data_IF_366473570094
#
_entry.id   IF_366473570094
#
_cell.length_a   1.000
_cell.length_b   1.000
_cell.length_c   1.000
_cell.angle_alpha   90.00
_cell.angle_beta   90.00
_cell.angle_gamma   90.00
#
_symmetry.space_group_name_H-M   'P 1'
#
loop_
_entity.id
_entity.type
_entity.pdbx_description
1 polymer ?
#
# COMPACT_ATOMS: atom_id res chain seq x y z
N UNK A 1 12.67 -22.48 -5.83
CA UNK A 1 13.66 -21.79 -5.27
C UNK A 1 13.03 -20.53 -5.34
N UNK A 2 12.56 -19.93 -5.86
CA UNK A 2 11.81 -18.55 -6.11
C UNK A 2 10.79 -18.16 -5.06
N UNK A 3 9.94 -18.80 -6.02
CA UNK A 3 8.81 -19.14 -4.51
C UNK A 3 8.56 -19.21 -3.26
N UNK A 4 9.80 -19.99 -3.00
CA UNK A 4 10.25 -20.23 -1.57
C UNK A 4 11.01 -19.51 -0.94
N UNK A 5 11.70 -18.53 -1.67
CA UNK A 5 12.72 -17.42 -1.29
C UNK A 5 11.46 -16.29 -0.93
N UNK A 6 10.35 -15.86 -2.42
CA UNK A 6 9.40 -15.26 -2.20
C UNK A 6 8.11 -15.42 -0.69
N UNK A 7 8.12 -16.19 -0.15
CA UNK A 7 7.71 -16.67 0.89
C UNK A 7 8.13 -16.53 2.46
N UNK A 8 9.57 -16.74 2.21
CA UNK A 8 10.12 -16.30 3.53
C UNK A 8 10.50 -14.77 3.60
N UNK A 9 10.45 -14.49 2.42
CA UNK A 9 10.68 -13.07 2.33
C UNK A 9 9.19 -12.17 2.43
N UNK A 10 7.96 -12.57 2.45
CA UNK A 10 6.68 -12.34 2.99
C UNK A 10 6.81 -12.43 5.05
N UNK A 11 6.94 -13.91 5.07
CA UNK A 11 7.05 -13.65 6.64
C UNK A 11 7.68 -13.03 7.50
N UNK A 12 9.00 -12.79 6.93
CA UNK A 12 10.04 -11.88 7.97
C UNK A 12 9.53 -10.75 7.90
N UNK A 13 9.25 -10.07 6.38
CA UNK A 13 8.44 -8.84 6.82
C UNK A 13 7.17 -8.82 7.57
N UNK A 14 6.14 -9.55 7.41
CA UNK A 14 5.41 -10.01 8.35
C UNK A 14 5.46 -9.70 9.90
N UNK A 15 6.56 -10.48 10.04
CA UNK A 15 7.23 -10.28 11.39
C UNK A 15 7.85 -9.72 11.70
N UNK A 16 8.80 -9.00 10.88
CA UNK A 16 8.95 -6.85 10.94
C UNK A 16 7.91 -6.03 11.50
N UNK A 17 6.66 -6.27 10.15
CA UNK A 17 5.62 -4.84 10.97
C UNK A 17 5.23 -5.24 11.91
N UNK A 18 4.86 -6.49 12.31
CA UNK A 18 4.02 -6.96 13.31
C UNK A 18 5.05 -6.19 15.19
N UNK A 19 6.14 -6.46 14.51
CA UNK A 19 7.20 -6.17 15.63
C UNK A 19 7.51 -4.58 15.53
N UNK A 20 7.20 -4.10 14.73
CA UNK A 20 7.58 -2.69 14.35
C UNK A 20 6.10 -2.11 14.54
N UNK A 21 5.00 -2.32 14.96
CA UNK A 21 3.99 -2.20 15.57
C UNK A 21 3.54 -2.20 16.70
N UNK A 22 3.83 -3.56 17.24
CA UNK A 22 3.28 -3.73 18.63
C UNK A 22 4.83 -2.47 19.51
N UNK A 23 6.06 -2.66 19.09
CA UNK A 23 6.83 -1.33 19.83
C UNK A 23 6.20 -0.14 19.08
N UNK A 24 5.33 0.32 18.48
CA UNK A 24 4.73 1.80 18.22
C UNK A 24 3.80 1.41 19.20
N UNK A 25 3.18 0.51 19.57
CA UNK A 25 2.18 0.61 20.79
C UNK A 25 2.63 0.63 21.98
N UNK A 26 3.64 -0.27 22.63
CA UNK A 26 4.18 0.27 23.52
C UNK A 26 4.59 1.64 23.80
N UNK A 27 5.28 1.79 22.99
CA UNK A 27 6.20 3.42 22.84
C UNK A 27 5.35 4.92 23.37
N UNK A 28 4.03 4.53 22.63
CA UNK A 28 2.82 5.41 22.68
C UNK A 28 2.21 5.33 24.07
N UNK A 29 1.98 4.02 24.60
CA UNK A 29 1.43 3.75 25.87
C UNK A 29 2.48 4.28 26.89
N UNK A 30 3.63 3.94 26.99
CA UNK A 30 4.68 4.48 27.91
C UNK A 30 4.54 6.16 27.64
N UNK A 31 4.95 6.73 26.45
CA UNK A 31 4.44 8.36 26.22
C UNK A 31 3.43 8.90 27.17
N UNK A 32 1.97 8.43 26.51
CA UNK A 32 1.00 8.89 27.02
C UNK A 32 0.81 8.15 28.93
N UNK A 33 1.44 7.40 29.67
CA UNK A 33 1.26 7.23 31.11
C UNK A 33 2.47 8.32 31.76
N UNK A 34 3.45 8.67 30.80
CA UNK A 34 4.35 9.47 31.46
C UNK A 34 3.63 11.05 31.28
N UNK A 35 2.84 11.62 30.10
CA UNK A 35 2.08 12.40 30.05
C UNK A 35 1.35 12.56 31.25
N UNK A 36 0.18 11.74 31.91
CA UNK A 36 -0.66 11.91 32.53
C UNK A 36 0.05 11.77 33.73
N UNK A 37 1.35 10.74 33.87
CA UNK A 37 1.85 11.32 35.36
C UNK A 37 2.59 12.86 35.62
N UNK A 38 2.75 13.51 34.13
CA UNK A 38 3.61 14.73 34.55
C UNK A 38 2.03 15.56 34.79
N UNK A 39 1.08 15.70 34.00
CA UNK A 39 -0.12 16.34 34.67
C UNK A 39 -0.40 16.05 35.73
N UNK A 40 -0.50 14.70 36.33
CA UNK A 40 -0.70 14.83 37.83
C UNK A 40 0.17 15.87 38.68
N UNK A 41 1.41 15.88 38.61
CA UNK A 41 2.01 16.57 39.11
C UNK A 41 2.02 18.13 38.88
N UNK A 42 2.07 18.64 37.91
CA UNK A 42 0.78 20.15 37.86
C UNK A 42 -0.23 20.43 38.32
N UNK A 43 -1.14 19.38 38.50
CA UNK A 43 -1.98 19.89 39.74
C UNK A 43 -2.11 19.77 40.62
N UNK A 44 -1.04 18.74 41.03
CA UNK A 44 -0.52 18.84 42.72
C UNK A 44 0.21 20.28 42.94
N UNK A 45 1.17 20.14 41.95
CA UNK A 45 1.34 21.62 42.45
C UNK A 45 0.74 22.82 42.24
N UNK A 46 -0.30 23.07 41.26
CA UNK A 46 -1.39 23.89 41.62
C UNK A 46 -2.17 24.23 42.45
N UNK A 47 -2.53 23.11 43.44
CA UNK A 47 -3.02 23.00 44.62
C UNK A 47 -2.10 23.84 45.63
N UNK A 48 -0.71 22.95 45.94
CA UNK A 48 0.16 23.81 46.67
C UNK A 48 0.08 24.97 46.66
N UNK A 49 0.32 26.02 45.12
CA UNK A 49 0.15 27.04 45.29
C UNK A 49 -1.17 27.86 45.82
N UNK A 50 -2.20 27.04 45.20
CA UNK A 50 -3.63 27.56 45.89
C UNK A 50 -3.72 27.48 47.13
N UNK A 51 -3.24 26.71 47.93
CA UNK A 51 -2.86 26.70 49.41
C UNK A 51 -1.86 27.60 50.18
N UNK A 52 -1.16 27.73 49.14
CA UNK A 52 -0.24 28.87 49.58
C UNK A 52 -0.81 30.55 49.72
N UNK A 53 -1.40 30.85 48.42
CA UNK A 53 -2.06 31.87 48.27
C UNK A 53 -3.27 31.99 49.17
N UNK A 54 -3.88 31.29 49.38
CA UNK A 54 -4.60 30.99 50.80
C UNK A 54 -4.26 31.69 52.18
N UNK A 55 -3.39 30.93 52.33
CA UNK A 55 -2.36 31.10 53.48
C UNK A 55 -2.03 33.12 53.71
N UNK A 56 -1.05 33.49 52.50
CA UNK A 56 -1.01 34.87 52.28
C UNK A 56 -2.15 35.63 52.27
N UNK A 57 -3.49 35.42 52.15
CA UNK A 57 -4.58 36.09 51.73
C UNK A 57 -5.28 36.72 52.94
N UNK A 58 -4.83 35.03 53.72
CA UNK A 58 -5.12 35.23 55.45
C UNK A 58 -4.35 36.24 56.13
N UNK A 59 -2.75 36.14 55.92
CA UNK A 59 -1.89 37.18 56.40
C UNK A 59 -2.04 38.47 56.41
N UNK A 60 -2.41 39.18 54.58
CA UNK A 60 -2.34 40.30 54.28
C UNK A 60 -3.56 40.77 55.28
N UNK A 61 -5.42 40.04 55.39
CA UNK A 61 -6.26 40.17 56.29
C UNK A 61 -5.58 40.92 57.61
N UNK A 62 -5.07 39.80 58.07
CA UNK A 62 -4.64 40.15 59.71
C UNK A 62 -3.81 41.62 59.61
N UNK A 63 -2.77 42.05 58.75
CA UNK A 63 -1.81 42.79 58.38
C UNK A 63 -2.67 44.56 58.12
N UNK A 64 -4.19 43.92 57.79
CA UNK A 64 -4.95 45.36 57.15
C UNK A 64 -5.71 45.37 58.73
N UNK A 65 -5.96 44.46 59.55
CA UNK A 65 -6.83 44.65 60.96
C UNK A 65 -5.47 45.26 62.15
N UNK A 66 -4.16 45.06 61.97
CA UNK A 66 -3.09 45.43 62.65
C UNK A 66 -3.08 47.06 62.45
N UNK A 67 -2.97 47.43 61.32
CA UNK A 67 -3.14 48.77 60.17
C UNK A 67 -4.00 49.51 60.60
N UNK A 68 -5.09 48.90 61.42
CA UNK A 68 -6.49 49.80 61.70
C UNK A 68 -6.45 50.05 62.97
N UNK A 69 -6.23 48.57 63.65
CA UNK A 69 -5.94 48.98 65.16
C UNK A 69 -4.77 49.72 65.45
N UNK A 70 -3.52 50.12 64.92
CA UNK A 70 -2.68 51.04 64.72
C UNK A 70 -3.47 52.37 64.71
N UNK A 71 -3.83 52.77 63.77
CA UNK A 71 -4.87 54.13 63.78
C UNK A 71 -5.73 54.49 64.61
N UNK A 72 -6.18 53.28 65.27
CA UNK A 72 -7.30 53.70 66.27
C UNK A 72 -6.24 54.12 67.69
N UNK A 73 -5.38 53.54 67.54
CA UNK A 73 -4.20 53.40 69.02
C UNK A 73 -3.13 54.86 69.13
N UNK A 74 -3.57 55.60 67.28
CA UNK A 74 -2.49 56.67 67.23
C UNK A 74 -3.75 58.18 67.35
N UNK A 75 -5.10 57.65 66.94
CA UNK A 75 -5.99 58.48 67.32
C UNK A 75 -6.52 58.32 68.74
N UNK A 76 -6.13 57.41 69.82
CA UNK A 76 -6.65 57.96 71.14
C UNK A 76 -4.95 58.80 71.51
N UNK A 77 -4.02 58.19 71.39
CA UNK A 77 -2.66 58.94 71.47
C UNK A 77 -2.75 60.34 71.24
N UNK A 78 -3.53 61.02 69.77
CA UNK A 78 -4.03 62.48 69.66
C UNK A 78 -4.35 63.00 70.50
N UNK A 79 -5.84 62.39 70.84
CA UNK A 79 -6.57 62.91 71.77
C UNK A 79 -5.91 63.24 73.21
N UNK A 80 -5.24 62.34 73.43
CA UNK A 80 -4.49 61.97 74.81
C UNK A 80 -3.65 63.62 75.06
N UNK A 81 -2.77 63.84 73.73
CA UNK A 81 -1.81 64.74 73.53
C UNK A 81 -2.81 65.91 73.20
N UNK A 82 -3.72 65.90 73.00
CA UNK A 82 -4.36 67.29 73.15
C UNK A 82 -4.85 67.87 73.99
N UNK A 83 -4.82 66.60 75.13
CA UNK A 83 -5.27 67.10 76.85
C UNK A 83 -4.35 67.56 77.45
N UNK A 84 -3.22 66.82 77.10
CA UNK A 84 -2.55 67.25 78.12
C UNK A 84 -1.59 68.55 77.78
N UNK A 85 -2.48 69.29 76.64
CA UNK A 85 -2.20 70.92 76.22
C UNK A 85 -0.31 71.12 75.71
N UNK A 86 0.50 72.40 76.30
CA UNK A 86 1.50 72.74 75.83
C UNK A 86 2.48 71.05 76.18
N UNK A 87 2.21 70.49 76.96
CA UNK A 87 3.49 69.24 77.20
C UNK A 87 2.85 67.82 76.30
N UNK A 88 1.64 68.00 75.37
CA UNK A 88 1.37 67.03 74.33
C UNK A 88 1.52 67.52 73.38
N UNK A 89 2.20 68.40 72.84
CA UNK A 89 2.77 68.85 71.72
C UNK A 89 3.65 68.01 70.49
N UNK A 90 4.55 67.52 71.29
CA UNK A 90 5.45 66.75 70.88
C UNK A 90 5.14 65.23 69.89
N UNK A 91 3.98 64.53 71.53
CA UNK A 91 3.32 63.40 70.99
C UNK A 91 2.04 63.24 70.09
N UNK A 92 1.56 64.74 70.10
CA UNK A 92 0.32 65.15 68.96
C UNK A 92 1.43 64.73 67.67
N UNK A 93 2.33 65.46 67.11
CA UNK A 93 2.93 65.25 65.88
C UNK A 93 3.18 63.66 65.24
N UNK A 94 3.82 62.79 66.95
CA UNK A 94 4.22 61.07 66.56
C UNK A 94 3.09 60.67 65.85
N UNK A 95 1.94 60.73 66.83
CA UNK A 95 0.12 60.16 66.81
C UNK A 95 -0.11 60.41 65.42
N UNK A 96 -0.21 61.62 64.95
CA UNK A 96 -0.27 62.33 63.28
C UNK A 96 0.42 61.15 62.27
N UNK A 97 1.92 61.13 62.11
CA UNK A 97 2.70 60.54 61.24
C UNK A 97 2.33 58.68 61.85
N UNK A 98 1.94 58.19 63.13
CA UNK A 98 1.64 57.11 63.22
C UNK A 98 0.51 56.31 62.36
N UNK A 99 -0.42 57.84 62.40
CA UNK A 99 -1.72 57.49 61.81
C UNK A 99 -1.88 57.70 60.07
N UNK A 100 -0.83 58.66 59.69
CA UNK A 100 -0.63 57.92 58.31
C UNK A 100 0.02 57.25 57.88
N UNK A 101 1.02 56.71 58.89
CA UNK A 101 1.43 55.12 57.96
C UNK A 101 0.81 54.12 58.31
N UNK A 102 -0.53 54.38 59.29
CA UNK A 102 -1.14 53.35 59.06
C UNK A 102 -2.51 52.76 58.36
N UNK A 103 -2.72 54.08 58.09
CA UNK A 103 -3.63 54.32 56.51
C UNK A 103 -2.91 53.74 55.55
N UNK A 104 -1.25 54.10 55.46
CA UNK A 104 -0.95 53.50 54.09
C UNK A 104 -0.67 52.01 54.29
N UNK A 105 -0.67 52.02 55.32
CA UNK A 105 0.05 50.11 55.22
C UNK A 105 -1.36 49.52 54.92
N UNK A 106 -3.02 49.86 55.68
CA UNK A 106 -3.98 49.55 55.42
C UNK A 106 -4.35 49.63 53.79
N UNK A 107 -3.99 50.39 52.96
CA UNK A 107 -3.99 51.27 51.74
C UNK A 107 -3.31 49.31 50.68
N UNK A 108 -2.13 49.38 50.96
CA UNK A 108 -1.68 48.41 50.58
C UNK A 108 -1.69 46.97 50.61
N UNK A 109 -2.24 46.78 52.23
CA UNK A 109 -2.92 45.56 51.67
C UNK A 109 -3.63 45.21 51.53
N UNK A 110 -4.68 46.38 51.27
CA UNK A 110 -5.90 46.06 50.41
C UNK A 110 -5.57 45.60 48.81
N UNK A 111 -4.92 46.48 48.49
CA UNK A 111 -4.54 45.98 46.87
C UNK A 111 -3.59 45.25 46.83
N UNK A 112 -2.58 44.40 47.71
CA UNK A 112 -1.59 43.03 47.23
C UNK A 112 -3.07 42.03 47.63
N UNK A 113 -4.20 42.42 48.67
CA UNK A 113 -5.20 41.50 48.72
C UNK A 113 -5.79 41.45 47.08
N UNK A 114 -6.54 42.08 46.27
CA UNK A 114 -6.56 42.12 44.99
C UNK A 114 -5.97 41.40 44.18
N UNK A 115 -4.47 41.57 44.30
CA UNK A 115 -3.80 40.87 43.61
C UNK A 115 -3.74 39.28 43.88
N UNK A 116 -3.56 38.99 44.77
CA UNK A 116 -3.84 37.41 45.63
C UNK A 116 -5.08 37.18 45.20
N UNK A 117 -6.29 37.75 44.86
CA UNK A 117 -7.53 37.32 44.62
C UNK A 117 -7.41 36.84 43.03
N UNK A 118 -6.55 37.68 41.82
CA UNK A 118 -6.54 37.22 40.84
C UNK A 118 -5.62 36.61 40.66
N UNK A 119 -4.39 36.00 41.42
CA UNK A 119 -3.88 34.99 41.31
C UNK A 119 -4.49 33.71 41.53
N UNK A 120 -5.30 33.61 42.55
CA UNK A 120 -5.78 32.16 42.84
C UNK A 120 -7.25 31.87 41.79
N UNK A 121 -7.68 32.92 41.07
CA UNK A 121 -8.76 32.74 39.94
C UNK A 121 -8.27 32.00 38.63
N UNK A 122 -6.51 32.96 38.85
CA UNK A 122 -5.92 32.51 37.47
C UNK A 122 -5.40 31.25 37.45
N UNK A 123 -4.96 30.55 39.01
CA UNK A 123 -4.65 29.26 39.21
C UNK A 123 -5.54 28.50 39.17
N UNK A 124 -6.83 29.02 39.49
CA UNK A 124 -8.07 28.07 39.50
C UNK A 124 -7.97 27.77 37.81
N UNK A 125 -8.57 28.72 36.98
CA UNK A 125 -8.90 28.76 35.41
C UNK A 125 -7.04 27.43 35.34
N UNK A 126 -5.95 27.85 35.79
CA UNK A 126 -5.26 26.65 34.90
C UNK A 126 -5.50 25.73 35.48
N UNK A 127 -6.02 25.29 36.54
CA UNK A 127 -6.15 23.90 36.77
C UNK A 127 -7.57 23.27 36.40
N UNK A 128 -8.47 24.35 35.97
CA UNK A 128 -9.36 23.33 34.75
C UNK A 128 -9.06 23.25 33.48
N UNK A 129 -8.05 24.38 32.99
CA UNK A 129 -7.88 23.70 32.05
C UNK A 129 -6.81 22.69 31.54
N UNK A 130 -5.66 22.50 32.81
CA UNK A 130 -5.02 20.94 32.95
C UNK A 130 -5.96 20.21 32.97
N UNK A 131 -7.04 20.21 33.75
CA UNK A 131 -8.20 18.78 34.02
C UNK A 131 -8.64 18.53 32.68
N UNK A 132 -9.03 19.70 31.72
CA UNK A 132 -9.55 19.44 30.74
C UNK A 132 -8.85 18.97 29.57
N UNK A 133 -7.05 18.99 29.68
CA UNK A 133 -6.22 18.67 28.92
C UNK A 133 -6.16 17.05 29.04
N UNK A 134 -6.26 16.55 30.36
CA UNK A 134 -6.02 14.99 31.02
C UNK A 134 -7.32 14.70 30.29
N UNK A 135 -8.83 14.87 30.47
CA UNK A 135 -9.52 13.98 29.47
C UNK A 135 -9.39 13.93 28.20
N UNK A 136 -8.97 15.15 27.20
CA UNK A 136 -8.51 15.36 25.64
C UNK A 136 -7.36 14.14 25.84
N UNK A 137 -6.67 13.65 26.79
CA UNK A 137 -5.70 13.15 26.49
C UNK A 137 -5.93 11.39 26.39
N UNK A 138 -7.21 11.41 27.96
CA UNK A 138 -7.35 10.16 27.59
C UNK A 138 -8.05 9.81 26.45
N UNK A 139 -9.29 10.63 25.92
CA UNK A 139 -9.33 10.51 24.75
C UNK A 139 -8.38 10.05 23.56
N UNK A 140 -7.49 10.98 23.28
CA UNK A 140 -6.28 10.87 22.69
C UNK A 140 -5.93 9.45 22.85
N UNK A 141 -5.27 9.09 24.14
CA UNK A 141 -4.89 7.49 24.42
C UNK A 141 -5.87 6.59 23.54
N UNK A 142 -7.21 6.61 23.79
CA UNK A 142 -8.29 5.65 23.35
C UNK A 142 -8.07 5.35 22.06
N UNK A 143 -8.47 6.54 21.47
CA UNK A 143 -7.85 6.93 19.83
C UNK A 143 -6.87 6.03 19.13
N UNK A 144 -5.70 6.10 19.72
CA UNK A 144 -4.38 5.79 19.68
C UNK A 144 -4.44 3.97 19.83
N UNK A 145 -4.87 4.17 20.99
CA UNK A 145 -4.73 2.09 20.81
C UNK A 145 -6.34 1.51 19.60
N UNK A 146 -7.21 2.15 19.59
CA UNK A 146 -8.09 1.92 18.97
C UNK A 146 -7.56 1.62 17.35
N UNK A 147 -6.86 2.76 17.35
CA UNK A 147 -5.88 2.99 15.91
C UNK A 147 -4.63 1.51 15.71
N UNK A 148 -4.19 1.73 16.75
CA UNK A 148 -2.89 0.40 16.73
C UNK A 148 -3.64 -0.76 16.33
N UNK A 149 -4.39 -0.84 16.93
CA UNK A 149 -5.33 -2.48 17.09
C UNK A 149 -5.87 -2.50 15.48
N UNK A 150 -6.32 -1.54 15.22
CA UNK A 150 -7.02 -1.47 13.25
C UNK A 150 -5.96 -2.00 12.67
N UNK A 151 -4.84 -1.14 12.49
CA UNK A 151 -3.61 -1.14 11.78
C UNK A 151 -3.04 -1.93 12.23
N UNK A 152 -2.83 -3.27 13.32
CA UNK A 152 -2.03 -4.84 13.33
C UNK A 152 -3.44 -5.28 12.87
N UNK A 153 -4.63 -5.28 13.04
CA UNK A 153 -5.80 -6.20 12.26
C UNK A 153 -5.37 -6.02 10.97
N UNK A 154 -5.92 -4.90 10.19
CA UNK A 154 -5.33 -4.64 8.64
C UNK A 154 -3.89 -5.13 8.30
N UNK A 155 -2.80 -5.27 8.83
CA UNK A 155 -1.86 -5.04 8.20
C UNK A 155 -1.99 -7.14 8.41
N UNK A 156 -2.31 -7.62 9.64
CA UNK A 156 -2.38 -9.30 9.56
C UNK A 156 -3.58 -9.16 8.49
N UNK A 157 -4.40 -8.97 8.14
CA UNK A 157 -5.48 -9.53 6.81
C UNK A 157 -4.36 -9.44 5.47
N UNK A 158 -4.23 -8.17 5.02
CA UNK A 158 -3.67 -8.16 3.88
C UNK A 158 -1.96 -8.80 3.44
N UNK A 159 -1.53 -9.03 4.78
CA UNK A 159 -0.17 -9.95 4.51
C UNK A 159 -0.44 -11.38 4.18
N UNK A 160 -1.99 -11.91 5.16
CA UNK A 160 -2.36 -13.07 4.86
C UNK A 160 -3.18 -13.58 3.37
N UNK A 161 -3.38 -12.04 2.82
CA UNK A 161 -4.33 -11.93 1.71
C UNK A 161 -2.62 -12.01 0.33
N UNK A 162 -1.87 -11.63 0.29
CA UNK A 162 -0.27 -11.93 -0.17
C UNK A 162 0.10 -13.17 0.03
N UNK A 163 0.00 -13.52 1.42
CA UNK A 163 0.51 -15.24 1.27
C UNK A 163 -0.17 -15.91 0.68
N UNK A 164 -1.72 -16.25 0.32
CA UNK A 164 -2.24 -16.85 -0.41
C UNK A 164 -2.30 -16.39 -1.92
N UNK A 165 -2.00 -15.30 -2.08
CA UNK A 165 -1.66 -15.34 -3.51
C UNK A 165 -0.43 -16.11 -4.11
N UNK A 166 0.87 -15.69 -2.97
CA UNK A 166 1.83 -16.26 -3.37
C UNK A 166 1.74 -18.07 -3.35
N UNK A 167 0.90 -18.71 -2.77
CA UNK A 167 0.51 -20.13 -2.44
C UNK A 167 -0.05 -20.48 -4.36
N UNK A 168 -1.04 -19.69 -4.57
CA UNK A 168 -1.82 -19.77 -5.71
C UNK A 168 -0.56 -19.61 -6.67
N UNK A 169 -0.03 -18.89 -7.31
CA UNK A 169 1.18 -18.35 -7.78
C UNK A 169 2.20 -19.35 -7.90
N UNK A 170 2.50 -20.57 -6.57
CA UNK A 170 3.32 -21.44 -6.35
C UNK A 170 2.88 -22.88 -7.51
N UNK A 171 1.33 -22.80 -7.24
CA UNK A 171 0.72 -24.13 -7.65
C UNK A 171 0.47 -23.94 -9.14
N UNK A 172 0.47 -22.65 -9.78
CA UNK A 172 0.49 -22.47 -11.21
C UNK A 172 2.25 -22.60 -11.44
N UNK A 173 3.23 -22.22 -10.94
CA UNK A 173 4.20 -22.35 -11.53
C UNK A 173 4.45 -24.27 -11.34
N UNK A 174 4.13 -24.96 -10.43
CA UNK A 174 4.21 -26.49 -10.55
C UNK A 174 3.34 -27.45 -11.79
N UNK A 175 2.37 -26.13 -12.08
CA UNK A 175 1.47 -27.22 -13.09
C UNK A 175 2.22 -26.52 -14.53
N UNK A 176 3.04 -25.30 -14.77
CA UNK A 176 3.45 -25.01 -15.82
C UNK A 176 4.65 -25.71 -16.39
N UNK A 177 5.36 -26.26 -14.93
CA UNK A 177 6.77 -27.17 -14.67
C UNK A 177 6.46 -28.39 -15.28
N UNK A 178 5.37 -28.81 -14.99
CA UNK A 178 4.54 -30.28 -15.34
C UNK A 178 4.47 -30.19 -16.63
N UNK A 179 3.66 -29.00 -17.35
CA UNK A 179 3.28 -28.90 -18.39
C UNK A 179 4.59 -29.01 -19.88
N UNK A 180 5.30 -28.38 -19.31
CA UNK A 180 6.47 -27.71 -19.66
C UNK A 180 7.53 -29.21 -20.31
N UNK A 181 7.21 -29.83 -19.18
CA UNK A 181 7.81 -31.30 -19.17
C UNK A 181 7.43 -32.14 -20.24
N UNK A 182 5.74 -32.35 -19.75
CA UNK A 182 5.19 -32.89 -21.16
C UNK A 182 4.87 -32.24 -22.84
N UNK A 183 5.17 -31.08 -22.77
CA UNK A 183 5.19 -30.40 -23.49
C UNK A 183 7.08 -31.14 -24.40
N UNK A 184 7.94 -30.89 -23.96
CA UNK A 184 9.18 -31.06 -23.59
C UNK A 184 9.25 -32.90 -24.60
N UNK A 185 8.27 -33.93 -23.97
CA UNK A 185 8.12 -35.07 -24.30
C UNK A 185 7.65 -35.54 -25.80
N UNK A 186 6.59 -34.19 -26.01
CA UNK A 186 5.58 -34.33 -27.38
C UNK A 186 6.12 -34.13 -28.19
N UNK A 187 7.29 -32.91 -28.02
CA UNK A 187 8.72 -32.28 -29.08
C UNK A 187 9.41 -33.26 -29.23
N UNK A 188 9.37 -34.29 -28.81
CA UNK A 188 10.48 -35.65 -28.75
C UNK A 188 9.79 -36.32 -29.65
N UNK A 189 8.89 -36.67 -29.85
CA UNK A 189 7.78 -37.67 -30.27
C UNK A 189 7.67 -36.83 -31.82
N UNK A 190 6.98 -35.73 -31.74
CA UNK A 190 7.19 -34.83 -33.02
C UNK A 190 8.61 -34.48 -33.64
N UNK A 191 9.36 -34.83 -33.41
CA UNK A 191 10.88 -34.96 -33.63
C UNK A 191 10.52 -36.34 -34.39
N UNK A 192 10.58 -37.25 -33.97
CA UNK A 192 10.85 -38.88 -34.56
C UNK A 192 9.91 -39.15 -35.59
N UNK A 193 8.36 -38.41 -35.39
CA UNK A 193 7.60 -38.39 -36.65
C UNK A 193 7.73 -37.62 -38.00
N UNK A 194 8.82 -36.57 -37.80
CA UNK A 194 8.84 -35.72 -38.47
C UNK A 194 10.26 -36.45 -39.38
N UNK A 195 10.99 -37.20 -38.50
CA UNK A 195 12.08 -38.14 -39.43
C UNK A 195 12.10 -39.29 -40.48
N UNK A 196 10.57 -39.89 -39.38
CA UNK A 196 9.99 -41.19 -39.89
C UNK A 196 9.64 -40.64 -41.43
N UNK A 197 8.62 -38.81 -41.33
CA UNK A 197 8.04 -38.70 -42.57
C UNK A 197 8.83 -38.24 -43.50
N UNK A 198 10.54 -37.38 -43.23
CA UNK A 198 11.42 -37.02 -44.11
C UNK A 198 12.06 -38.84 -44.74
N UNK A 199 11.99 -39.92 -43.89
CA UNK A 199 12.29 -41.35 -44.27
C UNK A 199 11.48 -41.30 -45.65
N UNK A 200 10.05 -41.59 -45.28
CA UNK A 200 9.07 -41.83 -46.31
C UNK A 200 8.79 -41.06 -47.30
N UNK A 201 9.52 -39.34 -47.23
CA UNK A 201 9.37 -38.48 -48.39
C UNK A 201 10.72 -39.19 -48.88
N UNK A 202 11.61 -39.22 -48.88
CA UNK A 202 12.91 -39.72 -49.07
C UNK A 202 12.51 -40.77 -49.99
N UNK A 203 11.83 -42.10 -49.33
CA UNK A 203 11.47 -43.09 -50.36
C UNK A 203 9.78 -43.35 -51.10
N UNK A 204 9.55 -42.29 -51.31
CA UNK A 204 8.52 -42.10 -52.03
C UNK A 204 9.36 -41.13 -53.41
N UNK A 205 10.40 -40.43 -53.36
CA UNK A 205 11.40 -39.81 -54.19
C UNK A 205 11.80 -41.03 -55.01
N UNK A 206 12.10 -41.56 -53.89
CA UNK A 206 13.31 -43.02 -54.68
C UNK A 206 12.22 -43.84 -55.45
N UNK A 207 10.95 -43.98 -55.20
CA UNK A 207 9.90 -44.74 -55.71
C UNK A 207 9.62 -44.07 -57.01
N UNK A 208 9.18 -42.84 -56.93
CA UNK A 208 9.03 -41.92 -58.55
C UNK A 208 9.60 -42.21 -59.14
N UNK A 209 11.23 -42.13 -59.08
CA UNK A 209 11.99 -42.35 -59.64
C UNK A 209 12.79 -43.58 -60.82
N UNK A 210 12.11 -44.82 -59.88
CA UNK A 210 12.17 -46.11 -60.36
C UNK A 210 10.67 -46.34 -61.02
N UNK A 211 9.90 -45.98 -60.76
CA UNK A 211 8.33 -46.11 -61.56
C UNK A 211 8.96 -45.19 -62.96
N UNK A 212 9.07 -43.71 -62.89
CA UNK A 212 9.44 -43.34 -64.25
C UNK A 212 10.36 -44.10 -65.12
N UNK A 213 11.55 -44.59 -64.39
CA UNK A 213 12.19 -45.60 -65.19
C UNK A 213 11.68 -46.73 -65.87
N UNK A 214 10.86 -47.29 -65.11
CA UNK A 214 10.31 -48.63 -65.31
C UNK A 214 8.94 -47.65 -66.71
N UNK A 215 8.59 -46.85 -66.56
CA UNK A 215 7.89 -46.03 -67.50
C UNK A 215 8.28 -45.87 -68.75
N UNK A 216 9.51 -45.45 -68.67
CA UNK A 216 10.20 -45.48 -70.07
C UNK A 216 10.73 -46.54 -70.71
N UNK A 217 11.10 -47.37 -70.03
CA UNK A 217 11.28 -49.26 -70.49
C UNK A 217 10.18 -49.33 -70.97
N UNK A 218 9.19 -49.06 -70.36
CA UNK A 218 7.54 -49.88 -70.87
C UNK A 218 7.65 -48.74 -72.36
N UNK A 219 8.03 -47.90 -72.82
CA UNK A 219 7.96 -46.66 -73.45
C UNK A 219 8.45 -47.48 -74.95
N UNK A 220 9.65 -48.07 -74.05
CA UNK A 220 10.64 -48.17 -75.04
C UNK A 220 10.59 -49.16 -75.88
N UNK A 221 9.82 -50.42 -74.85
CA UNK A 221 9.94 -51.80 -75.40
C UNK A 221 8.23 -51.76 -76.60
N UNK A 222 7.23 -51.05 -76.09
CA UNK A 222 6.15 -50.18 -76.72
C UNK A 222 6.97 -50.27 -78.17
N UNK A 223 7.43 -48.86 -78.41
CA UNK A 223 8.05 -48.47 -79.71
C UNK A 223 9.10 -49.79 -80.68
N UNK A 224 9.44 -50.68 -79.50
CA UNK A 224 10.06 -52.07 -80.13
C UNK A 224 9.40 -52.57 -80.58
N UNK A 225 7.59 -53.27 -80.39
CA UNK A 225 6.97 -53.95 -80.73
C UNK A 225 6.26 -53.29 -81.66
N UNK A 226 6.22 -51.56 -81.55
CA UNK A 226 5.02 -51.22 -82.54
C UNK A 226 6.50 -51.57 -83.84
N UNK A 227 7.65 -51.03 -83.85
CA UNK A 227 8.86 -51.27 -84.99
C UNK A 227 8.64 -52.72 -85.56
N UNK A 228 8.46 -54.16 -85.00
CA UNK A 228 8.70 -55.43 -84.78
C UNK A 228 6.94 -55.16 -85.68
N UNK A 229 6.34 -55.03 -85.28
CA UNK A 229 4.54 -55.07 -86.03
C UNK A 229 4.81 -54.42 -87.63
N UNK A 230 5.35 -53.00 -87.59
CA UNK A 230 5.86 -52.68 -88.97
C UNK A 230 6.52 -53.01 -89.71
N UNK A 231 7.32 -54.40 -88.91
CA UNK A 231 8.35 -55.03 -89.68
C UNK A 231 7.47 -56.47 -90.30
N UNK A 232 6.54 -56.56 -89.96
CA UNK A 232 5.31 -57.49 -90.23
C UNK A 232 4.45 -57.21 -91.78
N UNK A 233 5.21 -57.42 -92.48
CA UNK A 233 4.57 -57.25 -93.34
C UNK A 233 3.69 -58.67 -94.51
N UNK A 234 2.84 -58.60 -93.82
CA UNK A 234 1.81 -59.38 -94.30
C UNK A 234 1.50 -59.85 -96.03
N UNK A 235 1.91 -60.71 -96.40
CA UNK A 235 1.89 -60.60 -98.18
C UNK A 235 0.64 -60.45 -98.93
N UNK A 236 0.55 -59.62 -99.91
CA UNK A 236 -0.40 -59.39 -100.57
C UNK A 236 -1.07 -60.79 -100.83
N UNK A 237 -2.62 -61.43 -100.90
CA UNK A 237 -3.30 -60.25 -101.66
C UNK A 237 -4.99 -60.56 -101.03
N UNK A 238 -6.32 -60.19 -100.80
CA UNK A 238 -7.28 -59.88 -101.64
C UNK A 238 -8.41 -59.13 -100.46
N UNK A 239 -8.68 -57.87 -100.71
CA UNK A 239 -9.81 -57.31 -100.28
C UNK A 239 -10.81 -57.74 -98.54
N UNK A 240 -10.47 -56.66 -98.05
CA UNK A 240 -12.14 -56.22 -97.59
C UNK A 240 -11.26 -55.24 -96.41
N UNK A 241 -12.24 -53.77 -96.45
CA UNK A 241 -12.37 -52.60 -95.58
C UNK A 241 -11.20 -52.09 -95.47
N UNK A 242 -11.46 -50.44 -95.44
CA UNK A 242 -11.13 -49.50 -94.63
C UNK A 242 -12.34 -49.24 -93.41
N UNK A 243 -11.64 -49.33 -92.26
CA UNK A 243 -11.85 -49.38 -90.83
C UNK A 243 -11.65 -48.05 -90.64
N UNK A 244 -12.10 -46.88 -90.76
CA UNK A 244 -12.04 -45.35 -89.89
C UNK A 244 -11.53 -45.65 -88.67
N UNK A 245 -10.42 -45.62 -88.21
CA UNK A 245 -10.25 -45.19 -86.94
C UNK A 245 -10.22 -44.08 -86.78
N UNK A 246 -12.23 -43.44 -86.04
CA UNK A 246 -12.13 -42.20 -85.45
C UNK A 246 -11.96 -42.50 -84.01
N UNK A 247 -11.08 -42.16 -83.50
CA UNK A 247 -10.87 -41.59 -82.37
C UNK A 247 -9.06 -42.39 -81.97
N UNK A 248 -8.66 -41.19 -81.08
CA UNK A 248 -8.39 -40.19 -80.20
C UNK A 248 -7.43 -39.39 -80.41
N UNK A 249 -7.40 -38.21 -80.38
CA UNK A 249 -6.65 -37.32 -79.52
C UNK A 249 -5.05 -37.39 -79.85
N UNK A 250 -4.02 -36.88 -80.72
CA UNK A 250 -3.15 -36.36 -80.27
C UNK A 250 -3.23 -36.10 -78.75
N UNK A 251 -2.16 -36.31 -78.08
CA UNK A 251 -1.36 -36.44 -76.42
C UNK A 251 -0.42 -35.44 -77.19
N UNK A 252 -0.87 -34.25 -76.46
CA UNK A 252 -0.43 -32.96 -76.68
C UNK A 252 0.26 -33.40 -74.95
N UNK A 253 1.80 -33.83 -74.86
CA UNK A 253 2.52 -32.76 -74.18
C UNK A 253 2.95 -31.59 -74.22
N UNK A 254 1.50 -30.67 -73.83
CA UNK A 254 1.63 -29.64 -73.26
C UNK A 254 1.35 -29.25 -72.23
N UNK A 255 1.58 -29.77 -70.96
CA UNK A 255 1.65 -28.91 -69.35
C UNK A 255 2.35 -28.02 -69.77
N UNK A 256 1.60 -27.01 -70.22
CA UNK A 256 2.33 -25.53 -69.52
C UNK A 256 1.92 -25.68 -68.02
N UNK A 257 3.07 -24.96 -68.10
CA UNK A 257 3.36 -24.46 -66.23
C UNK A 257 1.86 -23.46 -66.26
N UNK A 258 1.46 -23.53 -65.10
CA UNK A 258 0.56 -22.27 -64.62
C UNK A 258 0.54 -22.73 -63.20
N UNK A 259 0.95 -22.40 -61.98
CA UNK A 259 0.71 -21.10 -61.06
C UNK A 259 -0.78 -21.38 -60.97
N UNK A 260 -0.97 -22.15 -59.76
CA UNK A 260 -2.19 -22.24 -59.14
C UNK A 260 -1.47 -22.29 -57.56
N UNK A 261 -1.49 -21.06 -56.66
CA UNK A 261 -1.22 -20.76 -55.50
C UNK A 261 -1.75 -20.60 -54.27
N UNK A 262 -1.84 -21.61 -53.44
CA UNK A 262 -2.49 -21.38 -52.63
C UNK A 262 -2.48 -23.09 -51.97
N UNK A 263 -2.13 -23.40 -50.36
CA UNK A 263 -2.10 -22.89 -48.99
C UNK A 263 -0.50 -23.47 -48.79
N UNK A 264 -0.24 -21.68 -48.18
CA UNK A 264 0.54 -21.55 -47.03
C UNK A 264 0.08 -21.12 -45.82
N UNK A 265 0.08 -22.48 -45.45
CA UNK A 265 -1.29 -21.65 -43.31
C UNK A 265 0.02 -21.37 -42.70
N UNK A 266 1.15 -19.89 -43.10
CA UNK A 266 1.78 -19.52 -42.41
C UNK A 266 1.03 -18.74 -41.20
N UNK A 267 1.48 -19.18 -40.03
CA UNK A 267 1.63 -18.95 -38.88
C UNK A 267 2.24 -17.45 -38.61
N UNK A 268 1.36 -16.87 -38.79
CA UNK A 268 2.24 -15.33 -38.34
C UNK A 268 1.40 -14.39 -37.04
N UNK A 269 1.97 -14.49 -36.20
CA UNK A 269 1.66 -13.93 -34.62
C UNK A 269 1.75 -12.16 -34.68
N UNK A 270 0.81 -11.23 -34.76
CA UNK A 270 -0.15 -10.13 -34.12
C UNK A 270 -1.69 -9.66 -34.54
N UNK A 271 -2.30 -9.91 -34.13
CA UNK A 271 -3.29 -8.98 -33.76
C UNK A 271 -3.65 -8.62 -32.38
N UNK A 272 -2.26 -7.75 -31.59
CA UNK A 272 -2.61 -6.58 -30.85
C UNK A 272 -2.76 -5.15 -31.28
N UNK A 273 -3.87 -4.55 -30.88
CA UNK A 273 -4.49 -3.31 -30.63
C UNK A 273 -5.68 -3.18 -31.71
N UNK A 274 -6.62 -2.73 -31.41
CA UNK A 274 -7.82 -2.14 -31.98
C UNK A 274 -9.10 -2.97 -31.34
N UNK A 275 -9.67 -2.39 -30.24
CA UNK A 275 -10.95 -2.46 -29.68
C UNK A 275 -11.01 -2.68 -27.87
N UNK A 276 -10.14 -1.77 -26.91
CA UNK A 276 -10.91 -1.23 -25.79
C UNK A 276 -10.93 -0.46 -25.66
N UNK A 277 -11.22 0.93 -25.94
CA UNK A 277 -11.24 2.19 -25.34
C UNK A 277 -12.67 2.85 -25.69
N UNK A 278 -14.25 2.42 -25.27
CA UNK A 278 -14.81 2.35 -24.64
C UNK A 278 -15.94 1.83 -23.69
N UNK A 279 -15.40 1.52 -22.37
CA UNK A 279 -15.79 0.94 -21.25
C UNK A 279 -15.22 1.62 -19.92
N UNK A 280 -14.66 2.80 -20.01
CA UNK A 280 -14.48 3.56 -18.82
C UNK A 280 -14.85 4.29 -18.41
N UNK A 281 -16.00 4.95 -18.75
CA UNK A 281 -16.97 6.01 -18.43
C UNK A 281 -18.20 5.70 -17.89
N UNK A 282 -18.40 4.34 -17.24
CA UNK A 282 -19.87 4.44 -16.47
C UNK A 282 -19.41 3.71 -15.35
N UNK A 283 -18.63 3.99 -14.43
CA UNK A 283 -18.18 3.56 -12.50
C UNK A 283 -18.30 4.82 -11.97
N UNK A 284 -17.65 6.04 -12.42
CA UNK A 284 -17.66 7.07 -11.61
C UNK A 284 -18.54 8.39 -11.89
N UNK A 285 -19.98 8.03 -10.77
CA UNK A 285 -20.48 9.09 -10.52
C UNK A 285 -21.26 8.86 -9.63
#
# INVERSE_FOLDING_TARGET
>A
TLTKNAQQSVEKNRKQLLDTVDDSITNNHEMLSSLQETNSKVVDAMEDIMLGSKKIAGIITLINDVAFQTNLLALNASVEAARAGEHGKGFAVVATEVRKLAHRSAKASKEIGVLIENSLESIETGRNLVTEGEKGMQEMRKKVETMLNHLKSESDANLNDITQAFLQVSEVMENIKVASLEQADGVGQINTTIADMQRITQENATLVEENARASSSMANNTKHLENLLNGFIVGDEITTQAIENKGKDKLLLESKANQDQEYLDDNSPNQIMGNDQNEIDKLTK
#
